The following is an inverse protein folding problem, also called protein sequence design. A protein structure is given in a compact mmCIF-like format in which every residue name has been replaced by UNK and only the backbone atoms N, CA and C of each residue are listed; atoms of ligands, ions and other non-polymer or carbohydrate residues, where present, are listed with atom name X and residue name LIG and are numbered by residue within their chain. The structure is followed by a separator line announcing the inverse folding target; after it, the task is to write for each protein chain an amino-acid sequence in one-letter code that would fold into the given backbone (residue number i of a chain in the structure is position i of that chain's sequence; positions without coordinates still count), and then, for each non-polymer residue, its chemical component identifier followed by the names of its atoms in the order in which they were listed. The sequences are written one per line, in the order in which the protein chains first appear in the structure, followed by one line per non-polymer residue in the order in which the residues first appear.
data_IF_761838160088
#
_entry.id   IF_761838160088
#
_cell.length_a   1.000
_cell.length_b   1.000
_cell.length_c   1.000
_cell.angle_alpha   90.00
_cell.angle_beta   90.00
_cell.angle_gamma   90.00
#
_symmetry.space_group_name_H-M   'P 1'
#
loop_
_entity.id
_entity.type
_entity.pdbx_description
1 polymer ?
#
# COMPACT_ATOMS: atom_id res chain seq x y z
N UNK A 1 6.78 2.50 10.54
CA UNK A 1 6.86 3.26 9.72
C UNK A 1 5.29 3.63 9.46
N UNK A 2 5.00 2.69 8.75
CA UNK A 2 3.49 2.86 8.25
C UNK A 2 2.28 3.00 9.93
N UNK A 3 2.45 2.55 10.27
CA UNK A 3 1.93 2.99 11.69
C UNK A 3 1.75 4.05 12.43
N UNK A 4 2.78 4.90 12.11
CA UNK A 4 3.48 6.52 12.68
C UNK A 4 2.87 7.38 11.66
N UNK A 5 2.55 6.53 9.98
CA UNK A 5 1.92 7.69 9.26
C UNK A 5 0.52 7.26 9.41
N UNK A 6 -0.35 6.37 9.64
CA UNK A 6 -1.76 6.03 9.89
C UNK A 6 -1.93 7.10 10.51
N UNK A 7 -1.05 7.17 12.29
CA UNK A 7 -1.67 8.08 13.49
C UNK A 7 -1.86 9.99 13.35
N UNK A 8 -1.26 9.55 12.35
CA UNK A 8 -0.67 11.21 11.36
C UNK A 8 -2.18 11.72 10.66
N UNK A 9 -2.74 10.82 10.31
CA UNK A 9 -4.19 11.01 9.26
C UNK A 9 -3.44 10.84 7.97
N UNK A 10 -2.67 10.54 7.65
CA UNK A 10 -2.13 10.86 6.17
C UNK A 10 -2.22 9.75 5.84
N UNK A 11 -2.11 9.54 4.28
CA UNK A 11 -3.09 8.29 3.21
C UNK A 11 -1.36 7.66 3.06
N UNK A 12 -1.05 6.37 2.92
CA UNK A 12 -0.25 5.61 2.18
C UNK A 12 -0.16 5.44 0.58
N UNK A 13 0.95 5.89 0.39
CA UNK A 13 1.03 5.80 -1.07
C UNK A 13 2.65 5.08 -1.18
N UNK A 14 2.26 4.02 -2.30
CA UNK A 14 3.92 2.97 -2.57
C UNK A 14 3.68 2.37 -4.06
N UNK A 15 4.72 1.38 -4.16
CA UNK A 15 4.71 0.58 -5.46
C UNK A 15 3.71 -0.84 -4.87
N UNK A 16 3.09 -0.64 -3.73
CA UNK A 16 1.97 -2.00 -3.42
C UNK A 16 2.15 -3.54 -3.35
N UNK A 17 3.35 -3.86 -4.05
CA UNK A 17 4.26 -5.46 -4.15
C UNK A 17 4.51 -5.72 -3.00
N UNK A 18 5.54 -6.61 -2.62
CA UNK A 18 6.12 -7.29 -1.27
C UNK A 18 7.04 -6.54 -0.12
N UNK A 19 7.87 -6.92 0.10
CA UNK A 19 9.23 -6.20 1.02
C UNK A 19 9.09 -5.12 2.35
N UNK A 20 9.27 -3.86 1.99
CA UNK A 20 9.12 -2.94 2.73
C UNK A 20 8.02 -1.94 2.37
N UNK A 21 7.34 -2.51 1.31
CA UNK A 21 5.96 -1.79 1.05
C UNK A 21 5.06 -2.24 1.48
N UNK A 22 5.25 -3.58 1.65
CA UNK A 22 3.51 -4.68 2.80
C UNK A 22 4.22 -4.76 4.10
N UNK A 23 5.11 -4.21 4.52
CA UNK A 23 5.83 -3.72 6.31
C UNK A 23 4.58 -2.38 6.46
N UNK A 24 5.38 -1.44 5.33
CA UNK A 24 4.25 -0.03 5.90
C UNK A 24 2.84 -0.22 5.48
N UNK A 25 2.13 -0.87 4.55
CA UNK A 25 1.05 -1.04 4.60
C UNK A 25 0.47 -1.90 5.46
N UNK A 26 0.98 -2.70 6.04
CA UNK A 26 0.74 -3.83 7.32
C UNK A 26 0.52 -2.89 8.36
N UNK A 27 1.57 -1.91 8.66
CA UNK A 27 1.85 -0.59 9.84
C UNK A 27 0.54 0.26 9.91
N UNK A 28 0.20 0.42 8.21
CA UNK A 28 -0.94 1.68 8.34
C UNK A 28 -1.68 1.34 8.68
N UNK A 29 -2.13 -0.12 7.98
CA UNK A 29 -3.83 -0.68 8.18
C UNK A 29 -4.01 -0.62 9.29
N UNK A 30 -3.26 -1.39 10.07
CA UNK A 30 -3.39 -2.18 11.94
C UNK A 30 -3.51 -0.74 12.64
N UNK A 31 -3.58 0.39 12.03
CA UNK A 31 -3.97 1.76 12.85
C UNK A 31 -5.54 2.54 12.07
N UNK A 32 -5.79 1.75 11.02
CA UNK A 32 -6.48 2.43 10.04
C UNK A 32 -6.47 3.15 9.43
N UNK A 33 -5.40 3.53 8.84
CA UNK A 33 -4.85 3.93 8.11
C UNK A 33 -5.03 3.62 6.85
N UNK A 34 -5.38 4.97 5.24
CA UNK A 34 -5.84 4.28 4.03
C UNK A 34 -4.64 3.94 3.51
N UNK A 35 -4.24 3.05 2.64
CA UNK A 35 -3.48 2.75 1.67
C UNK A 35 -3.60 2.36 0.31
N UNK A 36 -2.78 3.35 -0.53
CA UNK A 36 -2.88 2.79 -1.86
C UNK A 36 -1.84 2.45 -2.55
N UNK A 37 -2.16 1.53 -3.42
CA UNK A 37 -0.92 0.48 -4.11
C UNK A 37 -0.63 1.37 -5.51
N UNK A 38 0.25 1.81 -6.02
CA UNK A 38 0.50 1.48 -7.54
C UNK A 38 1.39 0.82 -8.22
N UNK A 39 0.51 -0.20 -9.02
CA UNK A 39 1.32 -0.79 -9.50
C UNK A 39 1.56 -1.53 -11.09
N UNK A 40 3.12 -1.83 -11.04
CA UNK A 40 4.06 -1.89 -12.34
C UNK A 40 3.28 -3.28 -13.41
N UNK A 41 2.04 -3.88 -13.08
CA UNK A 41 1.75 -4.82 -13.98
C UNK A 41 0.15 -4.28 -14.55
N UNK A 42 -0.59 -5.56 -14.69
CA UNK A 42 -1.93 -5.18 -15.62
C UNK A 42 -2.58 -6.05 -14.55
N UNK A 43 -2.41 -7.01 -13.47
CA UNK A 43 -3.05 -7.12 -12.20
C UNK A 43 -3.46 -6.77 -10.82
N UNK A 44 -4.51 -5.90 -10.74
CA UNK A 44 -4.86 -5.73 -9.06
C UNK A 44 -4.12 -7.10 -7.76
N UNK A 45 -4.45 -8.04 -8.41
CA UNK A 45 -3.81 -9.24 -7.66
C UNK A 45 -2.91 -9.26 -7.26
N UNK A 46 -1.72 -8.40 -7.93
CA UNK A 46 0.03 -8.40 -7.55
C UNK A 46 -0.06 -7.50 -6.65
N UNK A 47 -1.19 -6.58 -5.86
CA UNK A 47 -0.63 -5.68 -4.43
C UNK A 47 -1.06 -7.04 -3.88
N UNK A 48 0.36 -6.73 -2.31
CA UNK A 48 -0.19 -6.91 -0.97
C UNK A 48 -0.79 -7.09 -0.18
N UNK A 49 -1.64 -8.24 0.41
CA UNK A 49 -2.59 -7.90 1.16
C UNK A 49 -3.27 -6.88 1.97
N UNK A 50 -2.31 -5.45 2.67
CA UNK A 50 -2.49 -4.69 2.91
C UNK A 50 -2.31 -3.62 2.56
N UNK A 51 -2.28 -3.50 1.08
CA UNK A 51 -3.33 -2.67 0.19
C UNK A 51 -4.69 -2.44 0.17
N UNK A 52 -5.63 -1.22 0.47
CA UNK A 52 -6.61 -0.89 0.17
C UNK A 52 -6.98 -0.56 -1.11
N UNK A 53 -6.51 -0.12 -1.72
CA UNK A 53 -6.93 0.47 -2.83
C UNK A 53 -5.74 0.30 -3.92
N UNK A 54 -5.88 -1.02 -4.88
CA UNK A 54 -4.82 -1.04 -5.53
C UNK A 54 -4.41 -0.31 -7.70
N UNK A 55 -4.13 0.79 -7.16
CA UNK A 55 -3.87 1.07 -9.11
C UNK A 55 -3.32 0.61 -9.82
N UNK A 56 -3.55 0.03 -11.26
CA UNK A 56 -3.27 -0.98 -11.76
C UNK A 56 -2.58 0.49 -12.91
N UNK A 57 -1.02 0.81 -13.32
CA UNK A 57 -1.00 2.12 -13.94
C UNK A 57 -0.74 0.48 -15.88
N UNK A 58 0.03 -0.43 -15.75
CA UNK A 58 0.91 -1.08 -16.63
C UNK A 58 1.68 -0.51 -17.04
N UNK A 59 2.34 0.11 -16.42
CA UNK A 59 3.67 0.88 -16.29
C UNK A 59 4.43 -0.09 -15.64
N UNK A 60 5.89 -0.75 -16.27
CA UNK A 60 6.84 -1.51 -16.05
C UNK A 60 7.35 -2.53 -17.33
#
# INVERSE_FOLDING_TARGET
MGRELAKQGVILVCGGLGGVMEAACKGAQSEGGVTIGILPGESRQAANPYVQIPIVTGIG
#
